data_IF_078834776417
#
_entry.id   IF_078834776417
#
_cell.length_a   1.000
_cell.length_b   1.000
_cell.length_c   1.000
_cell.angle_alpha   90.00
_cell.angle_beta   90.00
_cell.angle_gamma   90.00
#
_symmetry.space_group_name_H-M   'P 1'
#
loop_
_entity.id
_entity.type
_entity.pdbx_description
1 polymer ?
#
# COMPACT_ATOMS: atom_id res chain seq x y z
N UNK A 1 -4.97 2.04 25.74
CA UNK A 1 -6.41 2.60 25.05
C UNK A 1 -6.85 0.85 24.62
N UNK A 2 -7.63 0.09 25.49
CA UNK A 2 -8.62 -0.93 24.76
C UNK A 2 -9.48 -0.70 24.40
N UNK A 3 -9.40 -1.27 23.09
CA UNK A 3 -10.76 -0.73 22.11
C UNK A 3 -11.14 -2.11 21.40
N UNK A 4 -12.61 -2.62 21.25
CA UNK A 4 -12.94 -3.83 20.71
C UNK A 4 -13.32 -3.15 18.64
N UNK A 5 -13.83 -1.91 18.68
CA UNK A 5 -14.01 -1.54 17.15
C UNK A 5 -12.80 0.02 17.45
N UNK A 6 -12.69 0.04 16.27
CA UNK A 6 -11.98 1.22 15.51
C UNK A 6 -12.46 1.95 14.60
N UNK A 7 -12.66 3.38 14.39
CA UNK A 7 -12.48 3.84 13.13
C UNK A 7 -11.50 4.88 12.52
N UNK A 8 -10.55 4.71 11.63
CA UNK A 8 -9.33 5.30 11.58
C UNK A 8 -10.02 5.91 9.97
N UNK A 9 -8.42 6.39 9.36
CA UNK A 9 -8.24 7.38 8.00
C UNK A 9 -9.10 6.47 7.03
N UNK A 10 -9.42 7.14 6.05
CA UNK A 10 -9.52 6.77 4.59
C UNK A 10 -10.41 5.97 4.46
N UNK A 11 -11.51 5.58 3.52
CA UNK A 11 -12.37 5.40 3.01
C UNK A 11 -13.84 6.51 2.85
N UNK A 12 -14.85 6.11 2.28
CA UNK A 12 -15.69 7.20 2.42
C UNK A 12 -16.24 7.78 0.64
N UNK A 13 -15.11 6.89 -0.18
CA UNK A 13 -15.69 7.13 -1.90
C UNK A 13 -16.51 6.12 -2.54
N UNK A 14 -17.14 7.27 -3.10
CA UNK A 14 -18.50 6.69 -4.18
C UNK A 14 -17.94 5.93 -5.18
N UNK A 15 -18.52 4.93 -5.46
CA UNK A 15 -18.30 4.02 -6.77
C UNK A 15 -19.74 3.22 -7.59
N UNK A 16 -19.51 2.84 -8.29
CA UNK A 16 -20.75 2.52 -9.22
C UNK A 16 -22.08 3.63 -9.31
N UNK A 17 -22.94 3.06 -9.70
CA UNK A 17 -24.29 4.06 -9.99
C UNK A 17 -25.01 4.91 -9.19
N UNK A 18 -25.38 5.85 -9.57
CA UNK A 18 -26.32 7.00 -8.31
C UNK A 18 -26.90 5.95 -7.70
N UNK A 19 -27.87 4.87 -8.36
CA UNK A 19 -29.18 4.76 -7.54
C UNK A 19 -28.87 3.63 -6.48
N UNK A 20 -27.29 2.73 -6.96
CA UNK A 20 -26.98 1.72 -5.91
C UNK A 20 -25.69 1.76 -5.41
N UNK A 21 -24.95 2.83 -5.12
CA UNK A 21 -23.65 3.18 -4.42
C UNK A 21 -22.78 2.49 -3.56
N UNK A 22 -21.19 1.78 -4.26
CA UNK A 22 -20.88 1.55 -3.19
C UNK A 22 -19.75 2.39 -3.00
N UNK A 23 -19.58 2.18 -1.26
CA UNK A 23 -18.96 3.17 -0.51
C UNK A 23 -17.91 2.57 0.05
N UNK A 24 -16.68 3.00 -0.63
CA UNK A 24 -15.23 2.36 0.42
C UNK A 24 -14.96 2.34 1.65
N UNK A 25 -14.78 1.31 2.37
CA UNK A 25 -14.11 1.20 3.63
C UNK A 25 -12.80 0.06 3.68
N UNK A 26 -11.98 0.93 3.81
CA UNK A 26 -10.32 0.24 4.25
C UNK A 26 -10.09 -0.63 4.81
N UNK A 27 -10.26 -2.12 5.10
CA UNK A 27 -10.67 -3.44 5.87
C UNK A 27 -9.21 -3.74 6.27
N UNK A 28 -8.35 -3.67 5.08
CA UNK A 28 -6.76 -4.39 5.25
C UNK A 28 -5.78 -3.27 4.68
N UNK A 29 -4.63 -3.72 4.95
CA UNK A 29 -3.40 -2.90 4.36
C UNK A 29 -2.11 -3.79 3.77
N UNK A 30 -1.33 -3.59 3.02
CA UNK A 30 -0.06 -4.09 3.25
C UNK A 30 0.77 -3.74 4.15
N UNK A 31 1.73 -4.65 4.79
CA UNK A 31 2.77 -4.97 5.20
C UNK A 31 3.69 -3.84 4.95
N UNK A 32 4.41 -3.52 5.92
CA UNK A 32 5.85 -2.10 5.56
C UNK A 32 6.94 -3.00 5.97
N UNK A 33 7.63 -2.60 5.14
CA UNK A 33 9.14 -3.32 5.72
C UNK A 33 10.21 -2.87 5.38
N UNK A 34 10.71 -1.60 5.86
CA UNK A 34 11.70 -0.88 5.55
C UNK A 34 13.16 -1.12 5.81
N UNK A 35 13.80 -1.48 4.64
CA UNK A 35 15.44 -1.74 5.09
C UNK A 35 16.01 -0.61 4.75
N UNK A 36 17.23 -0.69 5.67
CA UNK A 36 19.04 -0.11 4.95
C UNK A 36 19.71 -1.33 4.74
N UNK A 37 19.67 -1.00 3.50
CA UNK A 37 20.89 -2.12 3.14
C UNK A 37 22.57 -1.03 2.70
N UNK A 38 23.52 -1.82 3.51
CA UNK A 38 24.85 -1.43 3.11
C UNK A 38 25.31 -2.00 2.64
N UNK A 39 26.51 -1.56 1.73
CA UNK A 39 27.46 -1.88 0.67
C UNK A 39 28.95 -1.51 0.95
N UNK A 40 29.44 -2.92 0.96
CA UNK A 40 30.81 -2.31 1.47
C UNK A 40 32.10 -2.26 0.05
N UNK A 41 32.79 -1.55 0.19
CA UNK A 41 33.83 -1.41 -0.69
C UNK A 41 35.33 -1.32 -0.13
N UNK A 42 36.30 -0.70 -0.64
CA UNK A 42 37.71 -0.45 -0.26
C UNK A 42 38.12 0.92 -0.73
N UNK A 43 38.32 2.07 0.49
CA UNK A 43 38.83 2.71 0.27
C UNK A 43 40.26 3.33 -0.88
N UNK A 44 39.34 4.08 -1.75
CA UNK A 44 41.10 4.62 -2.38
C UNK A 44 41.41 6.17 -2.66
N UNK A 45 41.91 6.32 -3.68
CA UNK A 45 42.07 7.83 -4.50
C UNK A 45 41.53 7.97 -5.86
N UNK A 46 40.95 8.62 -5.94
CA UNK A 46 39.93 9.29 -6.90
C UNK A 46 40.58 8.82 -8.13
N UNK A 47 41.99 9.35 -8.76
CA UNK A 47 42.20 9.59 -9.61
C UNK A 47 43.11 7.88 -10.30
N UNK A 48 42.74 6.82 -9.49
CA UNK A 48 43.58 5.69 -9.80
C UNK A 48 42.29 4.27 -9.35
N UNK A 49 41.23 4.92 -10.16
CA UNK A 49 39.90 3.70 -10.13
C UNK A 49 40.03 2.32 -10.91
N UNK A 50 41.50 2.10 -11.49
CA UNK A 50 41.95 0.72 -12.14
C UNK A 50 41.80 -0.24 -11.25
N UNK A 51 40.87 -1.48 -11.29
CA UNK A 51 40.51 -2.57 -10.46
C UNK A 51 40.61 -2.15 -9.22
N UNK A 52 39.61 -1.41 -9.37
CA UNK A 52 39.10 -0.62 -7.25
C UNK A 52 37.93 -1.48 -7.06
N UNK A 53 37.64 -2.10 -5.58
CA UNK A 53 36.26 -2.40 -5.16
C UNK A 53 35.71 -1.27 -4.78
N UNK A 54 34.69 -0.02 -5.75
CA UNK A 54 34.04 0.91 -5.35
C UNK A 54 32.82 0.51 -4.82
N UNK A 55 32.12 1.34 -3.76
CA UNK A 55 31.19 0.53 -2.96
C UNK A 55 29.96 1.60 -3.83
N UNK A 56 30.08 2.62 -4.29
CA UNK A 56 29.20 3.41 -5.40
C UNK A 56 28.96 2.74 -6.54
N UNK A 57 29.61 1.89 -7.13
CA UNK A 57 29.28 1.16 -8.30
C UNK A 57 28.68 -0.27 -7.87
N UNK A 58 29.03 -0.57 -6.75
CA UNK A 58 28.36 -1.69 -6.28
C UNK A 58 26.86 -1.38 -6.32
N UNK A 59 26.79 -0.58 -4.86
CA UNK A 59 25.46 -0.05 -5.23
C UNK A 59 24.37 0.51 -6.47
N UNK A 60 24.89 0.99 -7.15
CA UNK A 60 24.02 0.59 -8.33
C UNK A 60 23.74 -0.18 -9.01
N UNK A 61 24.46 -1.44 -8.84
CA UNK A 61 24.03 -2.61 -9.32
C UNK A 61 23.03 -3.14 -8.30
N UNK A 62 22.95 -3.17 -7.31
CA UNK A 62 22.02 -3.25 -6.13
C UNK A 62 20.84 -2.30 -6.36
N UNK A 63 21.40 -1.48 -6.99
CA UNK A 63 20.05 -0.57 -7.26
C UNK A 63 18.68 -0.89 -8.20
N UNK A 64 20.17 -1.65 -9.14
CA UNK A 64 19.23 -2.06 -10.33
C UNK A 64 18.56 -3.04 -10.34
N UNK A 65 19.15 -3.95 -9.56
CA UNK A 65 18.58 -4.98 -9.13
C UNK A 65 17.47 -5.08 -8.64
N UNK A 66 16.99 -4.12 -7.85
CA UNK A 66 15.61 -4.06 -7.14
C UNK A 66 14.76 -3.25 -7.67
N UNK A 67 15.15 -2.37 -8.54
CA UNK A 67 14.40 -1.48 -9.88
C UNK A 67 13.83 -2.73 -11.04
N UNK A 68 14.50 -3.70 -10.84
CA UNK A 68 14.01 -4.97 -11.90
C UNK A 68 13.77 -6.13 -11.70
N UNK A 69 13.59 -6.25 -10.45
CA UNK A 69 12.68 -7.19 -9.46
C UNK A 69 11.36 -7.40 -9.53
N UNK A 70 10.76 -8.55 -10.11
CA UNK A 70 9.27 -8.35 -10.60
C UNK A 70 9.25 -9.71 -9.24
N UNK A 71 8.17 -9.36 -8.07
CA UNK A 71 7.51 -10.31 -7.61
C UNK A 71 6.40 -11.10 -7.68
N UNK A 72 6.28 -12.30 -8.28
CA UNK A 72 5.04 -13.01 -8.67
C UNK A 72 3.77 -12.13 -7.83
N UNK A 73 2.82 -12.08 -8.80
CA UNK A 73 1.45 -12.13 -8.36
C UNK A 73 0.91 -12.81 -7.31
N UNK A 74 -0.25 -12.34 -6.00
CA UNK A 74 -0.33 -13.00 -5.18
C UNK A 74 -1.96 -12.40 -5.10
N UNK A 75 -3.11 -13.50 -5.05
CA UNK A 75 -4.39 -13.18 -4.80
C UNK A 75 -4.89 -13.47 -3.67
N UNK A 76 -4.84 -12.63 -2.56
CA UNK A 76 -5.62 -12.59 -1.63
C UNK A 76 -7.58 -12.15 -1.59
N UNK A 77 -8.14 -12.98 -0.96
CA UNK A 77 -9.51 -12.87 -0.66
C UNK A 77 -10.17 -11.65 -1.35
N UNK A 78 -9.83 -10.37 -0.53
CA UNK A 78 -10.40 -8.89 -1.10
C UNK A 78 -9.79 -8.55 -2.45
N UNK A 79 -8.73 -9.14 -3.05
CA UNK A 79 -8.54 -8.81 -4.14
C UNK A 79 -9.33 -9.62 -5.47
N UNK A 80 -9.56 -10.66 -4.65
CA UNK A 80 -10.93 -11.45 -5.73
C UNK A 80 -11.86 -10.75 -6.05
N UNK A 81 -12.58 -10.96 -4.11
CA UNK A 81 -14.18 -9.78 -3.72
C UNK A 81 -13.78 -8.47 -4.92
N UNK A 82 -12.62 -7.80 -4.95
CA UNK A 82 -13.03 -6.37 -5.62
C UNK A 82 -12.90 -6.98 -7.29
N UNK A 83 -12.32 -7.19 -7.44
CA UNK A 83 -11.99 -7.65 -9.07
C UNK A 83 -13.67 -8.10 -9.47
N UNK A 84 -14.45 -9.22 -8.56
CA UNK A 84 -15.65 -9.34 -9.03
C UNK A 84 -16.83 -8.17 -8.89
N UNK A 85 -16.15 -7.06 -8.21
CA UNK A 85 -17.07 -5.77 -7.54
C UNK A 85 -16.96 -5.06 -8.83
N UNK A 86 -15.56 -4.79 -9.27
CA UNK A 86 -15.52 -4.23 -11.20
C UNK A 86 -16.35 -4.09 -11.45
N UNK A 87 -17.18 -3.65 -12.56
CA UNK A 87 -17.98 -3.19 -13.58
C UNK A 87 -17.65 -3.89 -14.98
N UNK A 88 -16.63 -4.72 -15.16
CA UNK A 88 -15.42 -5.19 -16.18
C UNK A 88 -16.44 -6.33 -16.62
N UNK A 89 -15.97 -6.14 -18.48
CA UNK A 89 -16.27 -7.53 -18.78
C UNK A 89 -15.46 -8.89 -18.21
N UNK A 90 -16.37 -10.26 -18.44
CA UNK A 90 -15.66 -10.92 -17.45
C UNK A 90 -14.24 -11.52 -17.91
N UNK A 91 -14.24 -11.44 -19.54
CA UNK A 91 -12.84 -11.62 -19.81
C UNK A 91 -11.40 -11.02 -19.11
N UNK A 92 -11.78 -9.58 -19.07
CA UNK A 92 -10.77 -8.43 -18.24
C UNK A 92 -11.04 -8.72 -16.37
N UNK A 93 -11.58 -9.74 -16.05
CA UNK A 93 -12.06 -9.94 -14.67
C UNK A 93 -11.14 -11.22 -14.31
N UNK A 94 -11.04 -12.47 -15.71
CA UNK A 94 -10.09 -13.47 -15.32
C UNK A 94 -8.67 -13.18 -15.44
N UNK A 95 -8.26 -12.27 -16.53
CA UNK A 95 -7.41 -11.94 -16.83
C UNK A 95 -6.47 -10.94 -15.16
N UNK A 96 -7.31 -10.51 -14.76
CA UNK A 96 -7.11 -9.63 -13.57
C UNK A 96 -7.02 -10.77 -12.16
N UNK A 97 -7.69 -11.69 -12.44
CA UNK A 97 -7.50 -13.09 -11.72
C UNK A 97 -6.14 -13.87 -11.73
N UNK A 98 -5.27 -14.12 -12.72
CA UNK A 98 -4.98 -15.06 -13.45
C UNK A 98 -3.22 -14.56 -13.18
N UNK A 99 -2.59 -15.32 -12.68
CA UNK A 99 -1.33 -15.01 -12.14
C UNK A 99 0.06 -14.78 -13.34
N UNK A 100 -0.58 -15.46 -14.54
CA UNK A 100 0.33 -15.41 -15.57
C UNK A 100 -0.18 -14.32 -16.74
N UNK A 101 -1.44 -13.74 -16.37
CA UNK A 101 -1.89 -12.64 -17.10
C UNK A 101 -2.13 -11.02 -16.81
N UNK A 102 -2.38 -11.20 -15.21
CA UNK A 102 -2.21 -9.83 -14.67
C UNK A 102 -1.41 -8.53 -15.24
N UNK A 103 -0.31 -8.67 -15.22
CA UNK A 103 1.34 -7.65 -15.56
C UNK A 103 0.72 -7.11 -16.82
N UNK A 104 0.37 -8.31 -17.38
CA UNK A 104 0.44 -7.92 -19.04
C UNK A 104 -0.86 -7.27 -19.53
N UNK A 105 -2.11 -7.52 -18.47
CA UNK A 105 -3.49 -6.49 -18.17
C UNK A 105 -2.66 -5.36 -18.02
N UNK A 106 -2.21 -5.14 -17.00
CA UNK A 106 -1.40 -3.80 -15.93
C UNK A 106 -1.24 -3.01 -16.92
N UNK A 107 0.02 -3.68 -17.36
CA UNK A 107 1.12 -2.99 -18.76
C UNK A 107 0.19 -2.38 -19.80
N UNK A 108 -1.40 -3.10 -20.01
CA UNK A 108 -1.62 -2.22 -21.32
C UNK A 108 -3.14 -1.44 -20.72
N UNK A 109 -3.08 -1.08 -19.43
CA UNK A 109 -4.08 -0.36 -19.18
C UNK A 109 -3.55 1.49 -19.59
N UNK A 110 -4.42 1.97 -19.76
CA UNK A 110 -4.29 3.34 -20.25
C UNK A 110 -3.89 4.70 -19.28
N UNK A 111 -4.27 4.09 -18.03
CA UNK A 111 -4.06 4.90 -17.24
C UNK A 111 -2.63 4.44 -16.17
N UNK A 112 -1.47 4.91 -16.16
CA UNK A 112 -0.45 4.19 -15.39
C UNK A 112 -0.82 4.30 -13.79
N UNK A 113 -1.45 5.51 -13.48
CA UNK A 113 -2.02 5.47 -11.89
C UNK A 113 -2.42 4.72 -11.28
N UNK A 114 -4.01 3.98 -12.60
CA UNK A 114 -4.91 3.01 -12.31
C UNK A 114 -3.64 1.59 -12.28
N UNK A 115 -2.81 1.05 -13.04
CA UNK A 115 -1.87 -0.10 -13.29
C UNK A 115 -1.27 0.18 -12.09
N UNK A 116 -0.28 1.30 -11.80
CA UNK A 116 0.56 1.06 -10.91
C UNK A 116 -0.33 0.57 -9.40
N UNK A 117 -1.64 1.24 -8.99
CA UNK A 117 -2.31 0.83 -7.83
C UNK A 117 -2.89 -0.55 -7.66
N UNK A 118 -3.23 -1.24 -9.21
CA UNK A 118 -3.66 -2.64 -9.20
C UNK A 118 -2.37 -3.51 -8.82
N UNK A 119 -1.29 -2.92 -9.95
CA UNK A 119 -0.59 -3.90 -9.40
C UNK A 119 0.24 -3.71 -8.10
N UNK A 120 0.37 -2.27 -7.72
CA UNK A 120 0.95 -2.76 -5.88
C UNK A 120 -0.40 -3.46 -4.88
N UNK A 121 -1.86 -3.60 -5.44
CA UNK A 121 -2.95 -4.62 -4.82
C UNK A 121 -2.60 -5.99 -4.74
N UNK A 122 -1.21 -6.24 -5.97
CA UNK A 122 -1.23 -7.83 -6.17
C UNK A 122 0.22 -8.66 -6.03
N UNK A 123 0.76 -7.08 -5.87
CA UNK A 123 2.64 -7.44 -5.52
C UNK A 123 3.14 -7.20 -4.67
N UNK A 124 4.25 -7.98 -4.15
CA UNK A 124 5.05 -6.86 -3.11
C UNK A 124 5.61 -5.75 -4.17
N UNK A 125 6.44 -4.44 -3.32
CA UNK A 125 6.71 -3.47 -3.91
C UNK A 125 8.32 -3.19 -3.53
N UNK A 126 9.03 -3.05 -4.13
CA UNK A 126 10.46 -2.39 -4.16
C UNK A 126 10.55 -1.17 -4.38
N UNK A 127 10.75 -0.02 -3.34
CA UNK A 127 11.13 1.10 -3.95
C UNK A 127 12.37 1.94 -2.91
N UNK A 128 13.86 1.72 -3.74
CA UNK A 128 15.09 2.49 -2.86
C UNK A 128 15.05 3.66 -3.37
N UNK A 129 14.55 4.40 -1.94
CA UNK A 129 14.34 5.91 -2.34
C UNK A 129 15.33 7.12 -1.71
N UNK A 130 16.36 6.13 -0.65
CA UNK A 130 17.30 7.41 -0.05
C UNK A 130 18.95 6.66 -0.54
N UNK A 131 20.05 7.64 -0.66
CA UNK A 131 21.18 7.08 -0.81
C UNK A 131 22.00 7.56 -0.33
N UNK A 132 22.74 7.17 0.80
CA UNK A 132 24.16 7.97 1.30
C UNK A 132 25.78 7.11 0.62
N UNK A 133 26.23 8.02 -0.04
CA UNK A 133 27.45 7.81 0.29
C UNK A 133 28.21 8.90 0.80
N UNK A 134 29.26 8.62 1.73
CA UNK A 134 30.07 9.14 2.48
C UNK A 134 31.58 9.56 1.43
N UNK A 135 31.80 11.19 1.11
CA UNK A 135 33.10 11.18 0.58
C UNK A 135 33.01 12.89 0.07
N UNK A 136 34.20 12.93 -1.02
CA UNK A 136 34.87 13.59 -1.53
C UNK A 136 35.03 13.30 -2.61
N UNK A 137 34.89 14.18 -3.99
CA UNK A 137 34.74 13.73 -5.39
C UNK A 137 36.25 13.01 -5.57
N UNK A 138 37.65 12.95 -4.73
CA UNK A 138 38.44 12.59 -5.26
C UNK A 138 39.13 11.42 -4.45
N UNK A 139 38.03 10.56 -4.22
CA UNK A 139 37.74 9.52 -2.71
C UNK A 139 37.09 8.50 -3.37
N UNK A 140 37.46 7.06 -3.66
CA UNK A 140 36.58 5.94 -3.71
C UNK A 140 35.96 5.71 -2.59
N UNK A 141 34.48 5.57 -2.72
CA UNK A 141 34.03 5.52 -1.20
C UNK A 141 34.32 3.73 -0.95
N UNK A 142 34.60 3.34 0.13
CA UNK A 142 34.26 2.26 1.57
C UNK A 142 32.77 1.74 1.56
N UNK A 143 31.85 2.51 1.34
CA UNK A 143 30.63 2.44 1.72
C UNK A 143 29.58 3.15 1.12
N UNK A 144 28.31 2.66 0.69
CA UNK A 144 26.98 2.99 0.54
C UNK A 144 25.71 2.30 1.18
N UNK A 145 25.26 3.37 1.67
CA UNK A 145 23.64 2.81 2.40
C UNK A 145 22.78 3.15 1.26
N UNK A 146 21.73 2.96 1.54
CA UNK A 146 20.31 2.78 0.59
C UNK A 146 19.11 2.43 1.15
N UNK A 147 18.51 3.53 1.25
CA UNK A 147 16.75 3.08 2.33
C UNK A 147 15.41 2.39 1.00
N UNK A 148 14.85 1.29 1.43
CA UNK A 148 14.29 0.67 0.30
C UNK A 148 12.85 0.85 1.19
N UNK A 149 12.07 1.50 0.38
CA UNK A 149 10.27 1.37 0.98
C UNK A 149 9.88 -0.17 0.27
N UNK A 150 10.05 -1.17 1.24
CA UNK A 150 9.32 -2.66 1.14
C UNK A 150 8.04 -2.61 1.31
N UNK A 151 7.06 -3.17 0.52
CA UNK A 151 5.76 -3.25 0.80
C UNK A 151 5.20 -5.02 0.42
N UNK A 152 4.39 -5.51 1.14
CA UNK A 152 4.32 -6.64 1.41
C UNK A 152 3.08 -7.39 1.19
N UNK A 153 2.33 -8.33 0.96
CA UNK A 153 1.03 -8.92 0.90
C UNK A 153 0.61 -9.71 1.86
N UNK A 154 -0.68 -10.07 2.26
CA UNK A 154 -0.92 -11.33 2.96
C UNK A 154 -0.33 -12.15 2.79
N UNK A 155 0.13 -13.56 3.59
CA UNK A 155 0.70 -14.62 2.63
C UNK A 155 2.35 -14.46 2.18
N UNK A 156 2.58 -13.61 2.14
CA UNK A 156 3.87 -13.21 0.97
C UNK A 156 5.11 -13.99 1.47
N UNK A 157 5.80 -13.94 0.56
CA UNK A 157 7.71 -14.53 1.03
C UNK A 157 8.03 -13.20 2.01
N UNK A 158 8.69 -13.72 3.11
CA UNK A 158 9.78 -12.96 3.44
C UNK A 158 10.30 -12.25 3.46
N UNK A 159 10.38 -11.11 3.75
CA UNK A 159 11.08 -9.84 2.89
C UNK A 159 13.08 -10.38 3.01
N UNK A 160 13.28 -11.57 3.48
CA UNK A 160 14.50 -11.82 3.27
C UNK A 160 14.56 -12.70 2.30
N UNK A 161 13.74 -13.36 1.52
CA UNK A 161 13.37 -14.16 0.91
C UNK A 161 13.90 -13.71 -0.74
N UNK A 162 12.56 -12.11 -0.44
CA UNK A 162 12.42 -11.07 -1.73
C UNK A 162 13.39 -10.33 -2.08
N UNK A 163 14.34 -10.05 -0.95
CA UNK A 163 16.07 -9.52 -0.98
C UNK A 163 16.60 -10.50 -1.65
N UNK A 164 17.06 -11.94 -1.33
CA UNK A 164 17.89 -12.99 -1.60
C UNK A 164 17.73 -13.15 -3.66
N UNK A 165 16.22 -13.67 -3.73
CA UNK A 165 15.82 -13.15 -5.36
C UNK A 165 16.25 -12.15 -5.86
N UNK A 166 15.76 -11.11 -5.62
CA UNK A 166 16.12 -9.75 -6.25
C UNK A 166 17.73 -9.46 -6.65
N UNK A 167 18.64 -9.72 -5.31
CA UNK A 167 20.15 -9.19 -5.51
C UNK A 167 20.89 -10.64 -6.14
N UNK A 168 20.24 -11.87 -5.80
CA UNK A 168 21.05 -13.00 -6.66
C UNK A 168 22.36 -12.78 -5.83
N UNK A 169 23.44 -13.33 -6.46
CA UNK A 169 24.86 -13.17 -5.93
C UNK A 169 25.52 -11.91 -5.36
N UNK A 170 24.49 -10.47 -5.46
CA UNK A 170 25.13 -9.93 -4.89
C UNK A 170 24.05 -10.08 -3.16
N UNK A 171 23.44 -10.77 -2.73
CA UNK A 171 22.92 -10.93 -1.80
C UNK A 171 23.87 -10.73 -0.41
N UNK A 172 25.03 -11.67 -0.72
CA UNK A 172 26.04 -11.83 0.56
C UNK A 172 27.12 -10.64 0.29
N UNK A 173 26.76 -9.83 -0.51
CA UNK A 173 27.60 -8.16 -0.42
C UNK A 173 26.80 -7.58 0.51
N UNK A 174 25.75 -7.68 0.89
CA UNK A 174 24.96 -6.58 1.20
C UNK A 174 24.49 -6.98 2.25
N UNK A 175 24.87 -5.83 3.66
CA UNK A 175 23.86 -6.05 4.81
C UNK A 175 22.51 -5.12 4.95
N UNK A 176 21.73 -6.03 5.35
CA UNK A 176 20.40 -5.61 5.68
C UNK A 176 20.39 -5.30 7.29
N UNK A 177 19.72 -4.06 7.47
CA UNK A 177 18.72 -3.76 8.61
C UNK A 177 17.77 -3.28 8.14
N UNK A 178 16.92 -3.63 9.33
CA UNK A 178 15.47 -3.66 9.39
C UNK A 178 15.34 -2.35 10.45
N UNK A 179 14.28 -1.01 9.57
CA UNK A 179 14.04 0.19 10.58
C UNK A 179 12.91 -0.22 10.30
N UNK A 180 11.67 -0.69 9.58
CA UNK A 180 10.48 -0.97 9.90
C UNK A 180 9.61 -2.26 9.95
N UNK A 181 8.99 -3.44 10.16
CA UNK A 181 8.99 -4.40 9.84
C UNK A 181 7.58 -4.57 10.62
N UNK A 182 6.34 -4.26 9.91
CA UNK A 182 4.80 -4.58 10.13
C UNK A 182 4.31 -5.44 9.10
N UNK A 183 3.90 -6.49 9.72
CA UNK A 183 3.14 -7.01 8.79
C UNK A 183 1.93 -6.18 8.26
N UNK A 184 1.57 -6.99 6.84
CA UNK A 184 0.16 -7.13 6.48
C UNK A 184 -1.03 -7.42 7.54
N UNK A 185 -1.80 -6.39 7.44
CA UNK A 185 -3.42 -6.36 8.76
C UNK A 185 -4.41 -6.82 8.06
N UNK A 186 -5.40 -7.08 8.46
CA UNK A 186 -6.79 -7.31 7.88
C UNK A 186 -7.76 -7.20 9.25
N UNK A 187 -8.90 -6.60 9.39
CA UNK A 187 -10.02 -6.87 10.01
C UNK A 187 -11.13 -7.53 9.14
N UNK A 188 -11.65 -8.66 9.93
CA UNK A 188 -13.11 -9.33 9.48
C UNK A 188 -14.23 -8.38 9.28
N UNK A 189 -15.01 -8.59 8.14
CA UNK A 189 -16.53 -7.93 7.91
C UNK A 189 -17.63 -8.03 8.52
N UNK A 190 -17.49 -9.97 8.85
CA UNK A 190 -18.88 -10.27 9.35
C UNK A 190 -18.68 -9.83 11.49
N UNK A 191 -19.18 -8.07 11.53
CA UNK A 191 -18.60 -7.70 12.89
C UNK A 191 -19.84 -6.79 12.81
N UNK A 192 -20.50 -6.41 14.33
CA UNK A 192 -21.26 -5.26 14.38
C UNK A 192 -20.54 -3.81 14.26
N UNK A 193 -19.59 -3.66 13.83
CA UNK A 193 -19.20 -2.50 13.55
C UNK A 193 -19.66 -2.49 11.71
N UNK A 194 -19.26 -3.55 10.91
CA UNK A 194 -19.89 -3.59 9.78
C UNK A 194 -21.16 -2.87 9.27
N UNK A 195 -21.99 -3.94 10.08
CA UNK A 195 -23.80 -3.26 9.94
C UNK A 195 -24.00 -2.46 10.70
N UNK A 196 -23.16 -1.65 11.41
CA UNK A 196 -23.62 -0.53 12.07
C UNK A 196 -23.10 0.65 11.16
N UNK A 197 -21.91 0.24 10.50
CA UNK A 197 -21.30 1.27 9.25
C UNK A 197 -22.39 1.09 7.83
N UNK A 198 -23.17 0.03 7.68
CA UNK A 198 -23.80 -0.06 6.72
C UNK A 198 -25.37 0.36 6.67
N UNK A 199 -26.34 0.32 8.07
CA UNK A 199 -27.03 1.12 8.79
C UNK A 199 -26.75 2.43 8.80
N UNK A 200 -25.61 3.17 8.87
CA UNK A 200 -25.91 4.57 8.63
C UNK A 200 -25.17 5.17 7.54
N UNK A 201 -24.44 4.35 6.68
CA UNK A 201 -24.72 5.32 5.37
C UNK A 201 -26.43 5.22 4.72
N UNK A 202 -26.65 4.25 4.74
CA UNK A 202 -28.06 4.31 4.39
C UNK A 202 -29.33 4.95 4.49
N UNK A 203 -28.90 5.15 5.50
CA UNK A 203 -29.77 7.07 6.15
C UNK A 203 -29.52 7.95 4.70
N UNK A 204 -28.47 8.35 4.63
CA UNK A 204 -28.30 9.54 3.56
C UNK A 204 -28.61 8.90 1.96
N UNK A 205 -27.98 7.84 1.96
CA UNK A 205 -27.80 6.77 0.55
C UNK A 205 -28.69 5.65 0.78
N UNK A 206 -30.26 5.72 0.48
CA UNK A 206 -30.79 4.88 0.51
C UNK A 206 -30.48 3.12 -0.35
N UNK A 207 -29.70 1.99 -0.58
CA UNK A 207 -29.29 1.13 -0.97
C UNK A 207 -27.67 1.44 -1.17
N UNK A 208 -26.93 1.71 -0.98
CA UNK A 208 -25.59 1.76 -0.71
C UNK A 208 -25.54 0.69 0.20
N UNK A 209 -24.04 0.49 -0.81
CA UNK A 209 -23.74 -0.95 -0.30
C UNK A 209 -22.24 -0.41 0.65
N UNK A 210 -21.41 -1.12 1.34
CA UNK A 210 -20.00 -0.99 1.81
C UNK A 210 -19.47 -2.20 0.95
N UNK A 211 -18.07 -1.18 0.52
CA UNK A 211 -17.10 -2.08 -0.61
C UNK A 211 -16.18 -2.14 0.01
N UNK A 212 -15.18 -3.25 0.59
CA UNK A 212 -14.52 -3.55 1.22
C UNK A 212 -13.07 -3.70 0.23
N UNK A 213 -11.85 -2.59 0.93
CA UNK A 213 -11.37 -1.84 0.04
C UNK A 213 -9.79 -2.89 0.93
N UNK A 214 -8.73 -2.93 -0.04
CA UNK A 214 -7.23 -3.06 0.49
C UNK A 214 -6.19 -1.81 0.48
N UNK A 215 -5.83 -1.14 1.42
CA UNK A 215 -4.91 0.01 1.49
C UNK A 215 -3.58 -0.51 1.09
N UNK A 216 -2.92 -0.12 -0.11
CA UNK A 216 -1.28 -0.14 -0.41
C UNK A 216 -0.65 0.52 0.11
N UNK A 217 -1.05 1.64 1.05
CA UNK A 217 -0.48 2.54 2.21
C UNK A 217 -0.72 1.92 3.25
N UNK A 218 -0.32 2.74 4.36
CA UNK A 218 -0.52 2.10 5.88
C UNK A 218 -0.91 3.03 6.84
N UNK A 219 -1.57 2.58 7.68
CA UNK A 219 -2.06 3.76 8.40
C UNK A 219 -2.00 3.47 10.38
N UNK A 220 -2.85 4.00 11.06
CA UNK A 220 -2.91 3.65 12.72
C UNK A 220 -3.27 2.02 12.60
N UNK A 221 -4.22 2.02 11.89
CA UNK A 221 -5.08 0.82 12.17
C UNK A 221 -4.39 -0.73 12.30
N UNK A 222 -2.96 -0.24 11.90
CA UNK A 222 -2.20 -1.64 11.86
C UNK A 222 -1.52 -2.05 13.32
N UNK A 223 -1.50 -1.06 14.25
CA UNK A 223 -1.35 -0.92 16.02
C UNK A 223 -2.72 -1.57 16.41
N UNK A 224 -3.82 -0.86 16.33
CA UNK A 224 -4.51 -1.31 16.41
C UNK A 224 -5.33 -3.18 16.54
N UNK A 225 -4.96 -3.03 15.63
CA UNK A 225 -5.33 -4.68 15.23
C UNK A 225 -4.42 -5.71 15.61
N UNK A 226 -3.22 -5.25 15.33
CA UNK A 226 -2.16 -6.04 16.25
C UNK A 226 -2.56 -5.85 17.87
N UNK A 227 -3.50 -5.20 18.29
CA UNK A 227 -3.88 -5.59 19.96
C UNK A 227 -5.11 -6.10 19.87
N UNK A 228 -5.77 -6.65 18.75
CA UNK A 228 -7.14 -7.52 18.57
C UNK A 228 -8.43 -6.34 18.05
N UNK A 229 -8.20 -5.68 18.23
CA UNK A 229 -9.37 -4.14 17.89
C UNK A 229 -9.80 -4.87 16.45
N UNK A 230 -10.95 -4.76 15.44
CA UNK A 230 -11.75 -4.79 14.74
C UNK A 230 -11.39 -3.08 14.17
N UNK A 231 -10.83 -2.90 13.23
CA UNK A 231 -10.74 -1.62 12.93
C UNK A 231 -10.79 -1.61 11.13
N UNK A 232 -12.00 -0.39 11.15
CA UNK A 232 -11.63 0.19 9.64
C UNK A 232 -11.54 1.78 9.26
N UNK A 233 -10.84 1.68 8.16
CA UNK A 233 -10.39 3.29 7.75
C UNK A 233 -12.05 3.83 6.78
N UNK A 234 -12.68 4.52 7.46
CA UNK A 234 -14.12 4.81 6.88
C UNK A 234 -14.15 6.10 6.70
N UNK A 235 -14.78 6.65 6.20
CA UNK A 235 -15.56 7.99 6.04
C UNK A 235 -16.94 7.78 5.02
N UNK A 236 -17.50 9.15 4.69
CA UNK A 236 -18.58 8.97 4.09
C UNK A 236 -18.40 10.58 3.18
N UNK A 237 -17.99 10.38 1.78
CA UNK A 237 -17.36 11.80 0.91
C UNK A 237 -18.85 12.20 0.74
N UNK A 238 -18.59 13.48 0.06
CA UNK A 238 -19.49 13.99 -1.38
C UNK A 238 -19.72 12.96 -2.22
N UNK A 239 -20.52 12.73 -2.75
CA UNK A 239 -21.02 11.86 -4.07
C UNK A 239 -19.93 12.58 -5.39
N UNK A 240 -20.03 13.85 -5.01
CA UNK A 240 -19.11 15.12 -5.79
C UNK A 240 -17.48 14.46 -6.10
N UNK A 241 -17.15 13.71 -4.92
CA UNK A 241 -16.08 13.61 -4.49
C UNK A 241 -15.41 12.27 -5.33
N UNK A 242 -14.60 12.32 -6.64
CA UNK A 242 -14.05 11.43 -7.45
C UNK A 242 -12.58 10.88 -6.51
N UNK A 243 -12.13 9.96 -7.16
CA UNK A 243 -10.54 9.22 -6.43
C UNK A 243 -9.86 10.75 -6.99
N UNK A 244 -9.59 10.91 -7.92
CA UNK A 244 -8.65 11.94 -8.44
C UNK A 244 -8.73 13.60 -7.37
N UNK A 245 -9.78 13.46 -7.53
CA UNK A 245 -9.73 14.57 -6.42
C UNK A 245 -9.76 14.44 -4.88
N UNK A 246 -9.89 13.12 -4.32
CA UNK A 246 -10.05 12.94 -3.27
C UNK A 246 -8.27 12.55 -3.08
N UNK A 247 -7.19 12.24 -4.24
CA UNK A 247 -6.00 12.32 -3.86
C UNK A 247 -4.98 13.22 -4.00
N UNK A 248 -6.02 14.62 -4.65
CA UNK A 248 -5.11 15.65 -4.36
C UNK A 248 -5.72 16.66 -3.11
N UNK A 249 -6.11 15.90 -2.11
CA UNK A 249 -6.99 16.68 -0.88
C UNK A 249 -5.79 16.37 0.35
N UNK A 250 -4.90 15.59 -0.13
CA UNK A 250 -3.96 14.99 1.34
C UNK A 250 -2.77 15.18 0.90
N UNK A 251 -1.54 15.28 2.13
CA UNK A 251 -0.17 14.70 1.50
C UNK A 251 0.60 15.71 0.66
N UNK A 252 -0.35 17.60 0.80
CA UNK A 252 0.23 18.00 -0.23
C UNK A 252 0.12 19.75 0.06
N UNK A 253 0.23 20.60 -0.57
CA UNK A 253 -0.27 21.66 -0.37
C UNK A 253 -1.79 21.93 -0.21
N UNK A 254 -2.67 23.06 0.16
CA UNK A 254 -3.69 23.18 0.52
C UNK A 254 -4.79 21.70 0.80
N UNK A 255 -4.07 21.22 1.69
CA UNK A 255 -4.67 19.77 2.16
C UNK A 255 -5.88 20.64 2.82
N UNK A 256 -7.54 19.42 2.68
CA UNK A 256 -8.59 20.49 2.98
C UNK A 256 -9.43 18.97 2.62
N UNK A 257 -10.81 19.39 3.64
CA UNK A 257 -12.39 18.57 3.17
C UNK A 257 -13.28 19.38 2.81
N UNK A 258 -13.96 19.48 2.15
CA UNK A 258 -15.44 19.64 1.84
C UNK A 258 -16.16 20.32 2.70
N UNK A 259 -17.75 20.96 2.95
CA UNK A 259 -18.47 21.13 4.06
C UNK A 259 -18.99 19.81 4.67
N UNK A 260 -19.85 19.26 2.96
CA UNK A 260 -20.61 18.23 3.18
C UNK A 260 -19.96 16.92 3.22
N UNK A 261 -19.02 16.77 2.90
CA UNK A 261 -18.19 15.54 3.34
C UNK A 261 -17.81 15.47 4.73
N UNK A 262 -17.34 16.09 5.66
CA UNK A 262 -17.06 16.45 6.71
C UNK A 262 -18.90 16.29 7.44
N UNK A 263 -19.78 16.97 7.15
CA UNK A 263 -21.04 16.53 7.30
C UNK A 263 -21.41 15.31 7.69
N UNK A 264 -20.95 14.49 6.42
CA UNK A 264 -21.60 13.20 6.10
C UNK A 264 -21.12 12.46 7.29
N UNK A 265 -19.62 12.59 7.35
CA UNK A 265 -18.99 11.38 8.02
C UNK A 265 -19.17 11.68 9.30
N UNK A 266 -19.22 12.61 9.77
CA UNK A 266 -19.34 13.36 11.11
C UNK A 266 -20.66 12.61 11.61
N UNK A 267 -21.80 12.42 10.96
CA UNK A 267 -23.15 12.34 11.00
C UNK A 267 -23.13 10.90 10.66
N UNK A 268 -22.40 10.37 10.28
CA UNK A 268 -22.05 8.32 10.13
C UNK A 268 -21.20 7.96 11.06
N UNK A 269 -20.36 8.69 11.93
CA UNK A 269 -19.80 8.49 13.19
C UNK A 269 -20.69 8.46 14.49
N UNK A 270 -21.28 9.71 14.28
CA UNK A 270 -22.79 9.80 15.61
C UNK A 270 -23.67 8.53 15.57
N UNK A 271 -24.19 8.28 14.44
CA UNK A 271 -24.42 6.95 14.02
C UNK A 271 -24.24 5.73 14.53
N UNK A 272 -23.52 5.36 14.26
CA UNK A 272 -22.30 4.15 14.54
C UNK A 272 -22.13 4.25 16.12
N UNK A 273 -22.07 5.10 16.92
CA UNK A 273 -21.42 5.36 18.17
C UNK A 273 -23.05 5.26 19.16
N UNK A 274 -23.55 5.80 18.46
CA UNK A 274 -25.64 5.48 19.25
C UNK A 274 -25.73 4.47 18.78
N UNK A 275 -25.79 3.57 17.91
CA UNK A 275 -25.65 2.39 17.39
C UNK A 275 -25.42 1.30 18.01
N UNK A 276 -23.59 1.31 18.36
CA UNK A 276 -23.08 0.42 19.02
C UNK A 276 -22.96 0.81 20.31
N UNK A 277 -23.40 1.94 21.00
CA UNK A 277 -23.01 2.23 22.55
C UNK A 277 -24.78 2.56 23.27
N UNK A 278 -25.73 2.42 22.80
CA UNK A 278 -26.97 2.75 22.98
C UNK A 278 -27.18 4.13 23.15
#
# INVERSE_FOLDING_TARGET
IKADYVLTENGGLHSGPDTAPAISVNVAEKGVAWRRLTVRGTPGHGSMPYRTDNALVKAAAVIQRLAEYQPAARFHELWRARVEAMGLPEEAKQQLLDEDQVDEFLANLPSAATASHLHACTHATFSPNVGHAAGKTNVIPDQVSIEVDIRTLPGDLSVADHLREALGDLADHVETEVLINDASSASRIDTPLWDSLERAINKPFPSARLNPQFSVGFTDARVYREHGAVVYGAGLLSPTIDAGEFGRRFHGHNERIDVESLRLTTQMYLDVCQDLLG
#
